data_IF_995511357823
#
_entry.id   IF_995511357823
#
_cell.length_a   1.000
_cell.length_b   1.000
_cell.length_c   1.000
_cell.angle_alpha   90.00
_cell.angle_beta   90.00
_cell.angle_gamma   90.00
#
_symmetry.space_group_name_H-M   'P 1'
#
loop_
_entity.id
_entity.type
_entity.pdbx_description
1 polymer ?
#
# COMPACT_ATOMS: atom_id res chain seq x y z
N UNK A 1 -31.27 -13.94 -0.72
CA UNK A 1 -30.47 -14.32 -2.40
C UNK A 1 -30.88 -15.29 -2.97
N UNK A 2 -31.42 -15.65 -3.89
CA UNK A 2 -32.00 -17.18 -4.72
C UNK A 2 -30.10 -17.60 -5.08
N UNK A 3 -30.44 -19.04 -4.88
CA UNK A 3 -29.20 -19.37 -5.45
C UNK A 3 -28.27 -19.22 -6.83
N UNK A 4 -29.31 -18.98 -7.52
CA UNK A 4 -28.59 -18.51 -8.93
C UNK A 4 -27.66 -16.72 -9.07
N UNK A 5 -28.56 -16.34 -7.90
CA UNK A 5 -27.47 -14.71 -7.54
C UNK A 5 -26.17 -15.33 -7.34
N UNK A 6 -26.40 -15.80 -5.97
CA UNK A 6 -25.10 -16.40 -5.30
C UNK A 6 -24.27 -17.04 -6.34
N UNK A 7 -24.25 -17.95 -7.03
CA UNK A 7 -23.73 -18.23 -8.34
C UNK A 7 -23.18 -17.40 -8.95
N UNK A 8 -24.05 -16.76 -9.53
CA UNK A 8 -22.93 -15.45 -10.27
C UNK A 8 -22.36 -14.58 -9.85
N UNK A 9 -22.59 -14.13 -8.54
CA UNK A 9 -21.80 -13.51 -7.61
C UNK A 9 -20.44 -13.95 -7.36
N UNK A 10 -20.14 -15.29 -7.32
CA UNK A 10 -19.38 -16.11 -7.00
C UNK A 10 -18.26 -15.81 -8.25
N UNK A 11 -18.91 -16.27 -9.26
CA UNK A 11 -18.51 -17.31 -10.50
C UNK A 11 -17.59 -15.30 -11.02
N UNK A 12 -17.92 -14.31 -11.12
CA UNK A 12 -17.96 -12.81 -11.73
C UNK A 12 -16.88 -12.93 -10.75
N UNK A 13 -16.42 -12.75 -9.30
CA UNK A 13 -15.46 -12.31 -7.68
C UNK A 13 -14.66 -13.45 -8.24
N UNK A 14 -14.60 -14.94 -8.52
CA UNK A 14 -13.65 -15.46 -8.88
C UNK A 14 -12.88 -15.32 -10.01
N UNK A 15 -13.79 -14.77 -11.30
CA UNK A 15 -13.00 -13.97 -12.33
C UNK A 15 -12.20 -13.10 -12.21
N UNK A 16 -13.08 -12.11 -11.47
CA UNK A 16 -12.05 -11.10 -11.25
C UNK A 16 -10.66 -11.34 -10.11
N UNK A 17 -10.57 -12.21 -9.57
CA UNK A 17 -9.51 -12.23 -8.71
C UNK A 17 -8.49 -12.40 -9.56
N UNK A 18 -8.86 -13.58 -10.60
CA UNK A 18 -7.78 -14.44 -11.60
C UNK A 18 -6.97 -12.62 -12.81
N UNK A 19 -7.84 -12.46 -13.38
CA UNK A 19 -7.81 -11.28 -14.17
C UNK A 19 -7.75 -9.65 -14.06
N UNK A 20 -8.55 -9.24 -12.59
CA UNK A 20 -8.86 -7.87 -12.37
C UNK A 20 -7.70 -7.01 -12.90
N UNK A 21 -6.64 -7.76 -11.38
CA UNK A 21 -5.42 -6.93 -11.40
C UNK A 21 -4.93 -6.86 -12.61
N UNK A 22 -4.63 -7.52 -13.66
CA UNK A 22 -3.45 -7.90 -14.66
C UNK A 22 -4.52 -6.89 -15.64
N UNK A 23 -5.52 -6.55 -15.72
CA UNK A 23 -6.65 -5.69 -16.68
C UNK A 23 -6.47 -4.22 -16.08
N UNK A 24 -5.88 -4.08 -14.58
CA UNK A 24 -6.10 -3.21 -14.13
C UNK A 24 -4.45 -2.37 -14.36
N UNK A 25 -3.28 -3.49 -14.66
CA UNK A 25 -1.94 -3.23 -14.87
C UNK A 25 -1.60 -2.68 -16.26
N UNK A 26 -2.58 -3.15 -17.09
CA UNK A 26 -2.93 -2.92 -18.79
C UNK A 26 -1.79 -4.27 -18.95
N UNK A 27 -1.48 -5.49 -18.35
CA UNK A 27 -1.10 -6.52 -19.12
C UNK A 27 -2.10 -7.40 -19.67
N UNK A 28 -1.22 -7.87 -20.41
CA UNK A 28 -1.66 -8.58 -21.65
C UNK A 28 -2.83 -9.80 -20.94
N UNK A 29 -4.01 -9.43 -21.55
CA UNK A 29 -5.59 -10.42 -20.88
C UNK A 29 -6.02 -10.77 -22.43
N UNK A 30 -6.60 -11.92 -22.39
CA UNK A 30 -7.04 -12.66 -23.30
C UNK A 30 -8.61 -12.05 -23.90
N UNK A 31 -8.76 -11.41 -24.58
CA UNK A 31 -10.19 -11.13 -25.36
C UNK A 31 -11.50 -11.39 -24.78
N UNK A 32 -11.55 -12.84 -24.19
CA UNK A 32 -12.08 -13.42 -23.63
C UNK A 32 -12.79 -13.23 -22.17
N UNK A 33 -11.46 -13.17 -21.65
CA UNK A 33 -11.75 -12.88 -20.05
C UNK A 33 -12.02 -11.26 -20.01
N UNK A 34 -11.70 -10.38 -20.89
CA UNK A 34 -12.05 -9.25 -20.86
C UNK A 34 -13.39 -8.53 -20.91
N UNK A 35 -14.03 -9.43 -22.00
CA UNK A 35 -15.49 -9.34 -22.01
C UNK A 35 -16.06 -9.95 -20.95
N UNK A 36 -15.91 -11.18 -20.12
CA UNK A 36 -16.09 -11.85 -19.28
C UNK A 36 -16.14 -10.52 -17.75
N UNK A 37 -15.23 -9.65 -17.72
CA UNK A 37 -14.76 -8.96 -16.90
C UNK A 37 -15.63 -7.69 -17.00
N UNK A 38 -15.67 -7.17 -17.99
CA UNK A 38 -16.42 -5.85 -18.60
C UNK A 38 -17.86 -6.65 -17.97
N UNK A 39 -18.77 -7.59 -18.19
CA UNK A 39 -20.22 -8.22 -18.00
C UNK A 39 -20.10 -7.84 -16.46
N UNK A 40 -18.91 -8.62 -15.96
CA UNK A 40 -19.08 -8.19 -14.42
C UNK A 40 -18.69 -7.14 -13.70
N UNK A 41 -18.25 -6.25 -14.14
CA UNK A 41 -18.18 -4.45 -14.38
C UNK A 41 -19.70 -4.26 -14.35
N UNK A 42 -20.42 -4.43 -15.07
CA UNK A 42 -22.13 -4.27 -15.32
C UNK A 42 -22.83 -4.56 -14.06
N UNK A 43 -22.47 -5.69 -13.78
CA UNK A 43 -23.85 -6.39 -12.76
C UNK A 43 -23.23 -6.83 -11.36
N UNK A 44 -22.23 -6.55 -11.24
CA UNK A 44 -21.38 -6.80 -9.82
C UNK A 44 -20.41 -6.06 -9.15
N UNK A 45 -19.54 -5.68 -10.45
CA UNK A 45 -18.19 -4.77 -9.73
C UNK A 45 -18.28 -3.10 -9.30
N UNK A 46 -19.27 -2.80 -10.39
CA UNK A 46 -19.79 -1.59 -10.60
C UNK A 46 -20.65 -1.36 -9.28
N UNK A 47 -21.92 -1.96 -9.16
CA UNK A 47 -23.10 -1.88 -8.15
C UNK A 47 -22.00 -2.04 -6.58
N UNK A 48 -20.89 -2.91 -6.71
CA UNK A 48 -20.36 -3.04 -5.28
C UNK A 48 -19.81 -1.76 -5.12
N UNK A 49 -18.79 -1.04 -6.27
CA UNK A 49 -18.23 -0.57 -6.30
C UNK A 49 -19.10 1.43 -5.53
N UNK A 50 -19.98 0.87 -6.45
CA UNK A 50 -21.24 2.47 -5.78
C UNK A 50 -21.38 2.59 -4.78
N UNK A 51 -21.99 1.20 -4.01
CA UNK A 51 -22.00 0.70 -2.55
C UNK A 51 -21.02 0.60 -1.47
N UNK A 52 -19.71 0.92 -1.67
CA UNK A 52 -18.68 1.52 -1.28
C UNK A 52 -18.36 2.80 -1.07
N UNK A 53 -18.97 3.51 -2.46
CA UNK A 53 -18.81 4.88 -2.42
C UNK A 53 -17.03 5.03 -3.45
N UNK A 54 -17.04 4.15 -4.21
CA UNK A 54 -15.77 3.80 -4.83
C UNK A 54 -15.44 4.09 -6.16
N UNK A 55 -16.92 4.29 -6.93
CA UNK A 55 -16.92 4.23 -8.82
C UNK A 55 -16.11 5.43 -8.81
N UNK A 56 -15.82 6.37 -8.05
CA UNK A 56 -15.06 7.59 -9.08
C UNK A 56 -14.11 7.82 -8.82
N UNK A 57 -13.50 6.92 -7.64
CA UNK A 57 -12.00 6.90 -7.36
C UNK A 57 -10.93 6.60 -8.45
N UNK A 58 -10.05 7.39 -8.85
CA UNK A 58 -8.84 6.89 -9.72
C UNK A 58 -8.04 6.39 -9.11
N UNK A 59 -7.65 6.67 -7.85
CA UNK A 59 -6.58 6.17 -7.16
C UNK A 59 -6.72 6.22 -5.65
N UNK A 60 -6.15 5.06 -5.12
CA UNK A 60 -6.22 5.22 -3.94
C UNK A 60 -5.43 4.76 -2.89
N UNK A 61 -4.81 5.26 -1.71
CA UNK A 61 -3.58 5.07 -0.65
C UNK A 61 -4.69 4.00 0.36
N UNK A 62 -3.74 3.42 0.72
CA UNK A 62 -3.68 2.60 2.60
C UNK A 62 -2.64 3.03 3.30
N UNK A 63 -2.77 3.59 4.27
CA UNK A 63 -1.51 3.92 5.14
C UNK A 63 -1.90 3.78 6.66
N UNK A 64 -1.11 4.26 7.59
CA UNK A 64 -0.96 4.02 8.69
C UNK A 64 -1.09 2.38 9.63
N UNK A 65 -1.78 1.57 8.49
CA UNK A 65 -2.31 0.09 9.31
C UNK A 65 -1.74 -0.67 8.45
N UNK A 66 -1.25 -1.51 8.51
CA UNK A 66 -1.48 -2.85 7.62
C UNK A 66 -2.24 -3.74 6.97
N UNK A 67 -2.49 -3.20 5.89
CA UNK A 67 -4.18 -3.80 5.29
C UNK A 67 -3.26 -5.38 4.53
N UNK A 68 -4.36 -6.25 5.13
CA UNK A 68 -4.16 -8.05 4.48
C UNK A 68 -3.83 -7.77 2.92
N UNK A 69 -2.84 -8.97 2.19
CA UNK A 69 -3.15 -9.03 1.29
C UNK A 69 -3.92 -9.37 0.61
N UNK A 70 -4.46 -9.90 0.96
CA UNK A 70 -6.12 -10.84 0.86
C UNK A 70 -7.40 -9.23 0.39
N UNK A 71 -6.83 -8.49 1.35
CA UNK A 71 -8.09 -7.57 0.99
C UNK A 71 -7.52 -6.08 0.04
N UNK A 72 -6.49 -6.25 0.07
CA UNK A 72 -5.87 -5.34 -0.52
C UNK A 72 -5.59 -5.72 -2.21
N UNK A 73 -5.67 -7.04 -2.45
CA UNK A 73 -5.57 -7.74 -3.93
C UNK A 73 -7.55 -7.85 -4.05
N UNK A 74 -8.12 -7.89 -3.64
CA UNK A 74 -9.59 -7.98 -3.84
C UNK A 74 -10.01 -6.70 -4.22
N UNK A 75 -9.74 -5.45 -3.32
CA UNK A 75 -10.15 -4.16 -4.35
C UNK A 75 -9.24 -3.65 -5.59
N UNK A 76 -8.02 -4.43 -5.68
CA UNK A 76 -7.30 -4.09 -6.70
C UNK A 76 -7.99 -5.21 -7.94
N UNK A 77 -8.55 -6.05 -7.46
CA UNK A 77 -9.58 -7.64 -8.32
C UNK A 77 -10.48 -6.63 -9.43
N UNK A 78 -10.73 -5.69 -8.22
CA UNK A 78 -12.59 -5.03 -8.73
C UNK A 78 -12.20 -3.33 -9.87
N UNK A 79 -10.46 -3.56 -9.91
CA UNK A 79 -10.15 -2.13 -10.87
C UNK A 79 -10.26 -1.52 -10.10
N UNK A 80 -10.00 -1.34 -8.82
CA UNK A 80 -9.31 0.21 -7.93
C UNK A 80 -7.99 0.50 -7.71
N UNK A 81 -7.78 1.46 -8.33
CA UNK A 81 -5.86 1.22 -8.46
C UNK A 81 -5.36 1.84 -6.92
N UNK A 82 -5.65 0.81 -5.83
CA UNK A 82 -5.18 1.05 -4.49
C UNK A 82 -3.76 0.65 -4.56
N UNK A 83 -3.04 1.61 -3.37
CA UNK A 83 -1.51 1.57 -3.42
C UNK A 83 -1.49 1.64 -2.17
N UNK A 84 -0.03 1.22 -1.49
CA UNK A 84 0.13 1.52 -0.23
C UNK A 84 1.54 2.65 -0.26
N UNK A 85 1.36 3.37 1.08
CA UNK A 85 2.34 4.30 1.57
C UNK A 85 2.63 4.50 2.64
N UNK A 86 4.14 4.70 3.09
CA UNK A 86 4.22 4.54 4.75
C UNK A 86 4.64 6.07 5.00
N UNK A 87 4.29 5.89 6.30
CA UNK A 87 5.34 7.36 6.96
C UNK A 87 5.02 7.69 8.36
N UNK A 88 4.73 8.83 8.83
CA UNK A 88 4.62 9.11 10.04
C UNK A 88 4.51 10.51 10.35
N UNK A 89 3.96 10.99 11.22
CA UNK A 89 3.86 12.46 11.23
C UNK A 89 5.20 13.49 11.36
N UNK A 90 6.19 12.50 12.47
CA UNK A 90 7.15 13.56 11.96
C UNK A 90 8.02 13.77 10.77
N UNK A 91 7.83 12.75 10.11
CA UNK A 91 8.16 12.33 8.16
C UNK A 91 7.00 13.95 7.30
N UNK A 92 6.16 14.98 8.21
CA UNK A 92 4.88 15.27 7.12
C UNK A 92 4.25 13.98 6.46
N UNK A 93 4.05 12.87 7.14
CA UNK A 93 3.36 12.12 6.64
C UNK A 93 4.14 11.01 5.74
N UNK A 94 5.17 11.59 4.46
CA UNK A 94 5.47 10.57 3.07
C UNK A 94 6.60 10.51 3.44
N UNK A 95 6.92 8.88 3.52
CA UNK A 95 8.33 8.46 3.82
C UNK A 95 8.86 7.60 2.36
N UNK A 96 7.60 6.49 2.41
CA UNK A 96 7.72 5.80 0.91
C UNK A 96 6.55 5.92 0.46
N UNK A 97 6.07 5.51 -1.36
CA UNK A 97 5.19 4.86 -1.89
C UNK A 97 4.51 4.52 -3.23
N UNK A 98 4.36 3.73 -3.09
CA UNK A 98 4.29 2.39 -4.59
C UNK A 98 3.40 3.07 -6.05
N UNK A 99 5.01 3.36 -6.75
CA UNK A 99 4.35 3.82 -8.32
C UNK A 99 3.27 2.94 -8.96
N UNK A 100 2.35 3.20 -10.06
CA UNK A 100 1.62 2.40 -11.12
C UNK A 100 1.81 1.00 -11.55
N UNK A 101 3.31 1.01 -12.03
CA UNK A 101 3.76 -0.45 -12.53
C UNK A 101 4.72 -1.60 -11.49
N UNK A 102 4.40 -0.97 -10.06
CA UNK A 102 5.04 -1.79 -9.16
C UNK A 102 4.14 -1.96 -7.59
N UNK A 103 3.07 -2.44 -7.71
CA UNK A 103 1.95 -2.44 -6.94
C UNK A 103 2.32 -3.73 -5.86
N UNK A 104 2.57 -4.14 -5.00
CA UNK A 104 2.77 -4.97 -4.21
C UNK A 104 1.98 -5.00 -2.98
N UNK A 105 1.21 -6.14 -2.30
CA UNK A 105 0.57 -6.18 -1.31
C UNK A 105 1.18 -6.07 -0.07
N UNK A 106 2.62 -6.65 0.15
CA UNK A 106 3.52 -7.20 0.90
C UNK A 106 4.57 -5.50 1.38
N UNK A 107 4.55 -4.82 0.33
CA UNK A 107 5.71 -3.99 0.46
C UNK A 107 4.70 -2.33 0.56
N UNK A 108 5.61 -1.43 1.15
CA UNK A 108 5.02 -0.49 1.34
C UNK A 108 5.44 1.30 0.02
N UNK A 109 6.40 0.27 -0.55
CA UNK A 109 6.77 1.42 -1.94
C UNK A 109 8.38 1.83 -1.52
N UNK A 110 8.41 2.46 -2.34
CA UNK A 110 10.23 2.81 -2.61
C UNK A 110 10.19 4.48 -1.64
N UNK A 111 11.29 5.18 -1.37
CA UNK A 111 11.67 6.43 -0.82
C UNK A 111 11.39 7.69 -1.93
N UNK A 112 10.21 8.29 -1.12
CA UNK A 112 9.67 9.43 -2.61
C UNK A 112 10.72 10.28 -2.73
N UNK A 113 11.08 11.31 -3.89
CA UNK A 113 11.90 12.29 -3.68
C UNK A 113 12.40 13.43 -2.46
N UNK A 114 13.32 13.35 -2.26
CA UNK A 114 14.16 13.77 -0.91
C UNK A 114 14.07 13.48 -0.14
N UNK A 115 13.64 11.95 0.18
CA UNK A 115 13.61 10.97 1.27
C UNK A 115 15.15 9.85 1.21
N UNK A 116 15.80 10.21 2.18
CA UNK A 116 17.02 9.06 2.41
C UNK A 116 16.56 7.96 3.02
N UNK A 117 16.39 6.84 2.81
CA UNK A 117 16.24 5.56 4.43
C UNK A 117 17.44 4.44 4.26
N UNK A 118 17.43 4.26 5.42
CA UNK A 118 18.34 3.05 5.77
C UNK A 118 17.98 1.93 6.95
N UNK A 119 18.73 1.18 7.01
CA UNK A 119 18.44 0.21 7.55
C UNK A 119 19.44 0.08 9.01
N UNK A 120 18.92 0.34 10.03
CA UNK A 120 19.70 0.02 11.18
C UNK A 120 20.73 -1.37 11.68
N UNK A 121 21.70 -1.40 12.30
CA UNK A 121 21.58 -3.11 12.38
C UNK A 121 20.39 -3.80 13.34
N UNK A 122 20.01 -2.79 13.82
CA UNK A 122 19.12 -3.19 15.40
C UNK A 122 17.68 -3.38 14.22
N UNK A 123 18.03 -3.17 12.78
CA UNK A 123 16.46 -3.46 11.76
C UNK A 123 15.31 -2.42 11.67
N UNK A 124 15.75 -1.59 12.35
CA UNK A 124 14.85 -0.07 12.81
C UNK A 124 15.31 0.21 10.99
N UNK A 125 13.78 1.01 10.85
CA UNK A 125 13.68 1.77 9.31
C UNK A 125 14.07 3.54 10.08
N UNK A 126 15.48 3.73 9.36
CA UNK A 126 15.68 4.91 9.77
C UNK A 126 15.48 6.16 8.56
N UNK A 127 14.98 7.34 8.74
CA UNK A 127 14.94 8.12 7.69
C UNK A 127 15.64 9.14 7.80
N UNK A 128 16.28 10.11 6.38
CA UNK A 128 16.17 11.87 6.34
C UNK A 128 15.88 12.33 5.65
N UNK A 129 15.17 13.96 5.81
CA UNK A 129 14.42 14.60 4.72
C UNK A 129 13.91 15.77 5.06
N UNK A 130 13.85 16.52 3.98
CA UNK A 130 13.60 17.67 4.19
C UNK A 130 12.08 18.12 4.99
N UNK A 131 11.65 17.12 5.19
CA UNK A 131 10.43 16.97 5.62
C UNK A 131 10.01 16.95 7.30
N UNK A 132 11.23 15.97 7.88
CA UNK A 132 11.07 15.57 9.15
C UNK A 132 10.88 17.02 9.86
N UNK A 133 10.24 16.55 11.00
CA UNK A 133 9.99 17.65 11.95
C UNK A 133 11.60 18.32 12.88
N UNK A 134 11.15 19.40 13.46
CA UNK A 134 11.37 19.99 13.80
C UNK A 134 12.40 19.23 15.85
N UNK A 135 11.51 19.35 15.97
CA UNK A 135 11.73 19.19 17.55
C UNK A 135 10.44 18.50 18.09
N UNK A 136 9.96 17.86 18.83
CA UNK A 136 8.75 17.70 20.26
C UNK A 136 9.01 19.06 20.76
N UNK A 137 7.88 19.66 20.81
CA UNK A 137 7.37 20.52 21.79
C UNK A 137 7.41 20.81 22.85
N UNK A 138 8.55 21.01 24.07
CA UNK A 138 8.81 20.84 25.17
C UNK A 138 9.55 20.06 25.68
N UNK A 139 10.35 18.84 24.46
CA UNK A 139 10.75 17.50 25.17
C UNK A 139 12.09 17.48 24.37
N UNK A 140 12.86 18.36 24.52
CA UNK A 140 14.22 18.01 24.00
C UNK A 140 14.74 16.42 24.06
N UNK A 141 14.41 16.01 25.35
CA UNK A 141 14.92 14.30 25.42
C UNK A 141 14.47 13.40 23.90
N UNK A 142 13.36 13.74 24.15
CA UNK A 142 12.72 12.86 23.11
C UNK A 142 12.75 13.13 21.75
N UNK A 143 13.18 14.76 21.14
CA UNK A 143 13.61 15.04 20.09
C UNK A 143 15.04 14.16 19.84
N UNK A 144 15.91 14.14 21.42
CA UNK A 144 17.77 13.78 20.79
C UNK A 144 17.51 12.33 20.57
N UNK A 145 16.21 11.11 21.82
CA UNK A 145 16.03 9.71 21.26
C UNK A 145 16.02 9.79 19.74
N UNK A 146 14.99 10.60 19.09
CA UNK A 146 14.30 10.11 17.69
C UNK A 146 15.22 10.53 16.86
N UNK A 147 16.07 11.77 16.95
CA UNK A 147 16.58 12.27 15.73
C UNK A 147 18.42 12.72 16.36
N UNK A 148 18.96 11.92 15.34
CA UNK A 148 20.52 12.26 15.50
C UNK A 148 20.98 13.81 15.41
N UNK A 149 22.01 13.56 15.47
CA UNK A 149 22.73 15.00 15.16
C UNK A 149 23.05 15.23 13.39
N UNK A 150 23.25 14.27 12.85
CA UNK A 150 23.13 13.73 11.32
C UNK A 150 21.85 14.46 10.75
N UNK A 151 20.96 14.29 11.43
CA UNK A 151 18.96 14.27 10.96
C UNK A 151 18.90 13.16 10.46
N UNK A 152 19.07 11.83 10.88
CA UNK A 152 18.48 10.64 11.19
C UNK A 152 17.55 10.71 11.75
N UNK A 153 16.27 10.73 11.49
CA UNK A 153 14.83 10.05 12.51
C UNK A 153 14.78 8.85 12.63
N UNK A 154 14.75 7.96 13.55
CA UNK A 154 14.41 7.00 14.17
C UNK A 154 12.89 6.32 13.93
N UNK A 155 12.47 5.97 12.98
CA UNK A 155 10.83 5.48 13.05
C UNK A 155 10.22 4.84 14.05
N UNK A 156 10.75 3.94 14.37
CA UNK A 156 10.22 3.21 15.70
C UNK A 156 9.80 1.71 14.80
N UNK A 157 9.81 1.51 13.81
CA UNK A 157 9.51 0.28 13.22
C UNK A 157 10.60 -0.54 12.10
N UNK A 158 10.34 -1.34 12.85
CA UNK A 158 11.32 -2.56 11.66
C UNK A 158 11.18 -3.11 10.09
N UNK A 159 11.92 -2.66 9.47
CA UNK A 159 11.96 -3.38 8.40
C UNK A 159 13.20 -3.55 7.69
N UNK A 160 12.76 -4.05 6.13
CA UNK A 160 14.06 -4.19 5.11
C UNK A 160 13.87 -3.74 3.97
N UNK A 161 14.78 -3.28 3.25
CA UNK A 161 14.27 -3.00 1.48
C UNK A 161 14.90 -4.33 1.24
N UNK A 162 13.91 -4.74 0.19
CA UNK A 162 13.75 -5.62 -0.63
C UNK A 162 14.50 -5.79 -1.65
N UNK A 163 15.89 -6.56 -2.21
CA UNK A 163 16.43 -6.12 -3.20
C UNK A 163 16.12 -6.46 -4.33
N UNK A 164 15.01 -7.16 -4.89
CA UNK A 164 14.42 -7.16 -6.25
C UNK A 164 13.97 -6.32 -6.81
N UNK A 165 12.99 -5.08 -5.42
CA UNK A 165 12.41 -4.31 -5.93
C UNK A 165 13.25 -2.53 -5.71
N UNK A 166 14.00 -3.05 -4.64
CA UNK A 166 13.75 -1.48 -3.69
C UNK A 166 13.02 -1.26 -3.13
N UNK A 167 11.99 -1.87 -2.78
CA UNK A 167 10.90 -1.18 -2.08
C UNK A 167 11.50 -1.82 -0.37
N UNK A 168 10.41 -1.02 0.54
CA UNK A 168 10.59 -0.93 1.52
C UNK A 168 9.39 -2.29 1.65
N UNK A 169 10.14 -3.28 3.20
CA UNK A 169 8.79 -4.14 3.72
C UNK A 169 9.23 -3.83 4.88
N UNK A 170 8.12 -3.25 5.63
CA UNK A 170 7.59 -3.11 6.99
C UNK A 170 7.55 -4.39 7.92
N UNK A 171 8.07 -4.90 9.03
CA UNK A 171 7.81 -6.07 9.58
C UNK A 171 7.13 -5.93 11.07
N UNK A 172 6.96 -5.19 11.61
CA UNK A 172 6.36 -4.45 12.69
C UNK A 172 7.25 -3.55 13.74
N UNK A 173 6.67 -3.29 14.97
CA UNK A 173 7.44 -2.29 15.60
C UNK A 173 8.82 -2.51 16.04
N UNK A 174 9.84 -1.61 15.66
CA UNK A 174 11.17 -2.31 16.45
C UNK A 174 11.44 -2.51 17.85
N UNK A 175 10.43 -2.21 18.93
CA UNK A 175 10.60 -2.63 20.15
C UNK A 175 10.00 -4.17 20.48
N UNK A 176 9.01 -4.31 18.78
CA UNK A 176 8.57 -6.03 19.60
C UNK A 176 8.90 -7.14 18.40
N UNK A 177 10.37 -6.57 17.68
CA UNK A 177 11.15 -7.76 16.78
C UNK A 177 12.45 -7.68 17.72
N UNK A 178 12.57 -8.69 18.77
CA UNK A 178 13.59 -8.60 19.43
C UNK A 178 13.96 -10.47 19.49
#
# INVERSE_FOLDING_TARGET
ASAFKKGAFHYFMNHAEKVGRQILEKASVGLFDRLIYSIGEFVIYGPLKNMLGLTKVRIAYTAGEAISAELFDFYRSLGINLKQLYGQTEASVFLTMQDDNDVRSDTVGRPIKGVELKIAESGEVLYRSVGAFKEYYKNPKATQETKDKDGWVATGDAGYIEESSGQLRIIDRAKDVG
#
